data_IF_953747023203
#
_entry.id   IF_953747023203
#
_cell.length_a   1.000
_cell.length_b   1.000
_cell.length_c   1.000
_cell.angle_alpha   90.00
_cell.angle_beta   90.00
_cell.angle_gamma   90.00
#
_symmetry.space_group_name_H-M   'P 1'
#
loop_
_entity.id
_entity.type
_entity.pdbx_description
1 polymer ?
#
# COMPACT_ATOMS: atom_id res chain seq x y z
N UNK A 1 -10.74 -1.45 5.62
CA UNK A 1 -10.45 -1.99 4.38
C UNK A 1 -11.29 -3.75 4.24
N UNK A 2 -11.44 -4.29 4.98
CA UNK A 2 -12.37 -5.47 5.27
C UNK A 2 -13.62 -5.28 4.73
N UNK A 3 -14.30 -4.38 5.59
CA UNK A 3 -15.46 -4.04 4.54
C UNK A 3 -15.19 -3.75 2.97
N UNK A 4 -14.58 -3.48 2.28
CA UNK A 4 -14.70 -3.33 1.03
C UNK A 4 -14.08 -3.75 0.37
N UNK A 5 -13.08 -4.74 1.16
CA UNK A 5 -12.73 -6.35 0.38
C UNK A 5 -14.58 -7.41 0.62
N UNK A 6 -14.67 -7.29 1.35
CA UNK A 6 -16.03 -8.48 1.34
C UNK A 6 -16.99 -8.10 0.79
N UNK A 7 -17.39 -6.52 0.81
CA UNK A 7 -18.70 -6.20 -0.14
C UNK A 7 -18.26 -5.95 -1.76
N UNK A 8 -16.87 -5.47 -1.84
CA UNK A 8 -16.35 -5.17 -3.99
C UNK A 8 -15.56 -6.10 -4.47
N UNK A 9 -14.30 -5.97 -3.93
CA UNK A 9 -12.97 -6.42 -4.71
C UNK A 9 -13.58 -7.75 -4.69
N UNK A 10 -13.74 -8.67 -3.55
CA UNK A 10 -13.84 -10.20 -3.56
C UNK A 10 -14.99 -10.25 -4.78
N UNK A 11 -15.85 -10.06 -5.20
CA UNK A 11 -17.30 -10.00 -6.19
C UNK A 11 -16.39 -10.16 -7.04
N UNK A 12 -15.27 -9.26 -7.41
CA UNK A 12 -14.67 -9.10 -8.78
C UNK A 12 -13.46 -10.08 -9.12
N UNK A 13 -13.12 -10.14 -7.59
CA UNK A 13 -11.69 -10.87 -7.85
C UNK A 13 -12.21 -12.36 -7.17
N UNK A 14 -12.89 -13.31 -7.50
CA UNK A 14 -13.86 -14.10 -6.43
C UNK A 14 -12.37 -15.31 -6.25
N UNK A 15 -11.46 -15.53 -7.17
CA UNK A 15 -10.08 -16.36 -6.94
C UNK A 15 -9.04 -15.58 -7.16
N UNK A 16 -8.88 -14.23 -5.86
CA UNK A 16 -7.49 -13.51 -5.70
C UNK A 16 -7.52 -14.25 -4.48
N UNK A 17 -5.81 -14.92 -4.32
CA UNK A 17 -5.44 -14.89 -3.11
C UNK A 17 -4.32 -14.30 -2.28
N UNK A 18 -4.47 -12.89 -3.37
CA UNK A 18 -2.96 -12.36 -2.78
C UNK A 18 -3.63 -10.75 -3.34
N UNK A 19 -3.39 -10.14 -1.89
CA UNK A 19 -3.65 -8.49 -2.13
C UNK A 19 -2.30 -7.73 -2.41
N UNK A 20 -2.12 -6.80 -3.37
CA UNK A 20 -1.10 -5.49 -2.80
C UNK A 20 -1.62 -4.19 -2.35
N UNK A 21 -1.01 -3.64 -1.35
CA UNK A 21 -0.99 -2.97 -0.69
C UNK A 21 0.03 -1.88 -1.33
N UNK A 22 -0.50 -0.36 -1.57
CA UNK A 22 0.60 0.63 -1.70
C UNK A 22 0.13 1.52 -0.82
N UNK A 23 1.26 1.72 0.00
CA UNK A 23 1.50 2.83 0.81
C UNK A 23 2.38 3.84 0.86
N UNK A 24 1.57 5.02 1.24
CA UNK A 24 3.03 6.13 1.54
C UNK A 24 3.84 6.05 2.57
N UNK A 25 4.88 5.82 2.68
CA UNK A 25 5.66 5.25 3.84
C UNK A 25 5.82 6.74 5.26
N UNK A 26 4.72 7.36 5.15
CA UNK A 26 4.97 8.66 5.74
C UNK A 26 4.46 8.88 6.59
N UNK A 27 4.75 9.04 8.37
CA UNK A 27 3.54 9.67 8.82
C UNK A 27 3.36 8.21 9.93
N UNK A 28 2.33 8.20 10.41
CA UNK A 28 1.68 6.86 11.63
C UNK A 28 1.36 5.49 10.36
N UNK A 29 2.03 5.56 9.13
CA UNK A 29 1.72 4.28 7.74
C UNK A 29 3.33 4.40 7.35
N UNK A 30 4.17 4.71 8.14
CA UNK A 30 5.64 4.46 8.19
C UNK A 30 6.10 2.70 8.23
N UNK A 31 6.36 2.40 7.15
CA UNK A 31 7.22 1.00 7.15
C UNK A 31 8.10 -0.02 8.83
N UNK A 32 8.24 1.23 9.84
CA UNK A 32 8.36 1.31 11.09
C UNK A 32 7.74 0.96 12.16
N UNK A 33 6.46 1.25 12.12
CA UNK A 33 5.56 1.26 13.35
C UNK A 33 4.61 -0.27 13.06
N UNK A 34 5.25 -1.09 14.33
CA UNK A 34 4.45 -2.96 14.33
C UNK A 34 3.83 -2.96 14.32
N UNK A 35 2.38 -2.06 15.06
CA UNK A 35 1.43 -1.61 14.72
C UNK A 35 0.96 -2.12 13.71
N UNK A 36 1.33 -1.35 12.90
CA UNK A 36 0.37 -1.80 11.07
C UNK A 36 0.42 -2.97 10.82
N UNK A 37 1.77 -3.45 11.15
CA UNK A 37 2.46 -4.83 10.66
C UNK A 37 1.61 -6.06 11.37
N UNK A 38 0.98 -5.80 12.57
CA UNK A 38 0.31 -6.66 12.98
C UNK A 38 -1.15 -6.95 12.53
N UNK A 39 -1.53 -5.44 12.68
CA UNK A 39 -2.85 -5.33 11.76
C UNK A 39 -3.13 -5.85 10.82
N UNK A 40 -1.96 -5.97 10.02
CA UNK A 40 -2.38 -6.26 8.62
C UNK A 40 -2.18 -7.53 8.38
N UNK A 41 -1.15 -8.47 9.39
CA UNK A 41 -1.32 -9.82 9.65
C UNK A 41 -2.50 -10.75 9.96
N UNK A 42 -2.86 -9.75 11.16
CA UNK A 42 -4.44 -10.30 11.44
C UNK A 42 -5.43 -9.96 10.46
N UNK A 43 -5.42 -9.05 9.49
CA UNK A 43 -6.35 -8.89 8.72
C UNK A 43 -6.15 -9.77 7.43
N UNK A 44 -4.87 -10.22 7.10
CA UNK A 44 -4.84 -11.15 6.42
C UNK A 44 -5.03 -13.12 6.74
N UNK A 45 -4.53 -13.02 8.08
CA UNK A 45 -5.26 -14.10 8.58
C UNK A 45 -6.70 -14.60 8.65
N UNK A 46 -7.28 -13.46 8.91
CA UNK A 46 -8.81 -13.08 9.04
C UNK A 46 -9.20 -14.02 7.26
N UNK A 47 -9.11 -12.98 6.03
CA UNK A 47 -9.28 -12.66 5.36
C UNK A 47 -8.83 -14.01 4.23
N UNK A 48 -7.51 -15.04 4.85
CA UNK A 48 -7.25 -15.87 4.71
C UNK A 48 -6.61 -15.46 2.87
N UNK A 49 -6.17 -14.34 3.04
CA UNK A 49 -5.59 -13.61 1.54
C UNK A 49 -3.89 -13.55 2.29
N UNK A 50 -2.94 -13.60 0.86
CA UNK A 50 -1.70 -12.67 1.44
C UNK A 50 -1.60 -11.38 1.30
N UNK A 51 -1.13 -10.39 1.86
CA UNK A 51 -1.41 -9.10 2.05
C UNK A 51 0.57 -8.64 1.45
N UNK A 52 0.52 -8.15 0.56
CA UNK A 52 1.82 -7.56 -0.23
C UNK A 52 1.61 -6.17 0.36
N UNK A 53 2.70 -5.39 1.07
CA UNK A 53 2.87 -4.22 1.12
C UNK A 53 4.28 -3.46 0.66
N UNK A 54 3.89 -2.81 0.10
CA UNK A 54 4.78 -2.28 -1.22
C UNK A 54 4.91 -0.71 -0.46
N UNK A 55 5.69 -0.25 0.14
CA UNK A 55 6.01 1.41 0.54
C UNK A 55 6.90 2.37 -0.48
N UNK A 56 6.07 3.05 -0.99
CA UNK A 56 6.92 4.10 -1.98
C UNK A 56 8.14 4.75 -1.40
N UNK A 57 9.22 4.90 -1.96
CA UNK A 57 10.44 4.84 -1.74
C UNK A 57 10.40 6.75 -0.71
N UNK A 58 11.43 6.81 0.96
CA UNK A 58 10.74 8.20 0.96
C UNK A 58 10.92 9.71 0.29
N UNK A 59 10.32 10.33 0.19
CA UNK A 59 10.55 11.92 -0.31
C UNK A 59 9.66 11.67 -1.70
N UNK A 60 8.85 10.91 -1.98
CA UNK A 60 7.60 10.95 -2.82
C UNK A 60 6.25 12.40 -2.00
N UNK A 61 6.40 12.89 -1.41
CA UNK A 61 6.07 14.01 -1.29
C UNK A 61 5.76 15.34 -2.22
N UNK A 62 5.31 15.14 -2.81
CA UNK A 62 4.70 16.43 -3.54
C UNK A 62 5.59 17.52 -4.19
N UNK A 63 6.79 17.25 -4.59
CA UNK A 63 7.52 17.92 -5.14
C UNK A 63 9.42 18.14 -5.56
N UNK A 64 8.80 16.31 -6.73
CA UNK A 64 9.75 16.42 -6.97
C UNK A 64 9.19 16.89 -9.33
N UNK A 65 9.35 18.62 -8.55
CA UNK A 65 9.79 19.42 -9.39
C UNK A 65 10.79 19.15 -10.37
N UNK A 66 10.83 18.10 -11.34
CA UNK A 66 12.14 18.33 -12.23
C UNK A 66 11.79 19.83 -13.23
N UNK A 67 12.60 20.52 -12.54
CA UNK A 67 13.37 21.56 -13.88
C UNK A 67 13.71 21.29 -15.07
N UNK A 68 12.56 20.39 -16.08
CA UNK A 68 13.23 19.92 -16.78
C UNK A 68 13.45 21.66 -18.04
N UNK A 69 14.64 21.95 -17.32
CA UNK A 69 15.07 23.16 -17.79
C UNK A 69 17.15 23.63 -17.63
N UNK A 70 17.28 22.38 -18.23
CA UNK A 70 18.93 23.23 -18.63
C UNK A 70 19.92 21.63 -19.79
N UNK A 71 18.94 21.13 -20.59
CA UNK A 71 19.43 20.33 -21.41
C UNK A 71 19.41 20.85 -22.80
N UNK A 72 19.52 21.74 -23.13
CA UNK A 72 19.96 22.64 -24.46
C UNK A 72 21.08 23.93 -24.01
N UNK A 73 22.27 23.74 -24.20
CA UNK A 73 23.43 24.55 -24.84
C UNK A 73 24.49 23.60 -24.71
#
# INVERSE_FOLDING_TARGET
MKYHWQNNLRKEYPQAGEMLLLMDGGGSNSCLHYIVKEDLQNLANELKINITVAHYPPYCSKDLMLNKRELVE
#
